data_IF_426750552176
#
_entry.id   IF_426750552176
#
_cell.length_a   1.000
_cell.length_b   1.000
_cell.length_c   1.000
_cell.angle_alpha   90.00
_cell.angle_beta   90.00
_cell.angle_gamma   90.00
#
_symmetry.space_group_name_H-M   'P 1'
#
loop_
_entity.id
_entity.type
_entity.pdbx_description
1 polymer ?
#
# COMPACT_ATOMS: atom_id res chain seq x y z
N UNK A 1 -24.46 -21.03 10.75
CA UNK A 1 -23.50 -20.34 11.32
C UNK A 1 -22.87 -19.76 9.91
N UNK A 2 -23.78 -18.68 9.34
CA UNK A 2 -23.93 -18.03 8.24
C UNK A 2 -22.67 -17.64 7.57
N UNK A 3 -22.60 -17.99 6.04
CA UNK A 3 -21.75 -17.98 4.84
C UNK A 3 -21.35 -15.99 4.83
N UNK A 4 -21.58 -15.63 5.97
CA UNK A 4 -21.74 -13.92 5.78
C UNK A 4 -20.76 -13.14 5.92
N UNK A 5 -19.07 -13.88 6.23
CA UNK A 5 -17.88 -13.17 6.51
C UNK A 5 -17.27 -12.88 5.16
N UNK A 6 -17.62 -12.89 3.97
CA UNK A 6 -17.55 -12.45 2.92
C UNK A 6 -17.01 -11.04 2.82
N UNK A 7 -15.62 -10.42 3.31
CA UNK A 7 -14.73 -9.56 3.40
C UNK A 7 -15.21 -8.87 1.70
N UNK A 8 -15.52 -8.22 1.60
CA UNK A 8 -15.95 -7.43 0.08
C UNK A 8 -15.11 -5.91 0.56
N UNK A 9 -14.33 -5.91 -0.41
CA UNK A 9 -13.15 -4.61 -0.12
C UNK A 9 -14.09 -3.39 -0.71
N UNK A 10 -14.34 -1.72 0.10
CA UNK A 10 -15.06 -0.89 -0.29
C UNK A 10 -14.56 -0.75 -1.14
N UNK A 11 -15.74 -0.50 -2.81
CA UNK A 11 -15.10 0.21 -4.10
C UNK A 11 -15.83 1.20 -3.24
N UNK A 12 -14.95 2.42 -3.26
CA UNK A 12 -15.31 3.81 -2.97
C UNK A 12 -16.67 4.36 -3.70
N UNK A 13 -17.15 5.24 -3.53
CA UNK A 13 -18.60 5.92 -4.25
C UNK A 13 -17.93 6.21 -5.78
N UNK A 14 -18.37 5.56 -6.69
CA UNK A 14 -18.46 6.33 -8.07
C UNK A 14 -18.73 7.60 -8.36
N UNK A 15 -18.27 8.58 -7.88
CA UNK A 15 -18.32 9.87 -8.80
C UNK A 15 -18.76 10.05 -10.11
N UNK A 16 -20.23 10.00 -10.85
CA UNK A 16 -20.26 9.77 -12.27
C UNK A 16 -19.83 10.90 -12.76
N UNK A 17 -19.11 12.40 -12.54
CA UNK A 17 -18.39 12.79 -13.47
C UNK A 17 -16.80 13.08 -13.27
N UNK A 18 -16.58 12.15 -12.82
CA UNK A 18 -15.07 11.27 -12.35
C UNK A 18 -14.90 9.95 -12.30
N UNK A 19 -15.42 9.24 -13.47
CA UNK A 19 -15.41 7.91 -13.11
C UNK A 19 -13.92 7.07 -12.83
N UNK A 20 -12.72 7.99 -13.05
CA UNK A 20 -11.56 7.37 -12.90
C UNK A 20 -11.41 7.77 -11.72
N UNK A 21 -12.10 8.33 -10.98
CA UNK A 21 -11.63 8.11 -9.09
C UNK A 21 -11.72 7.15 -8.44
N UNK A 22 -12.88 6.71 -9.10
CA UNK A 22 -13.29 4.78 -8.40
C UNK A 22 -12.37 4.40 -8.83
N UNK A 23 -11.42 4.15 -9.80
CA UNK A 23 -10.35 3.33 -9.99
C UNK A 23 -9.03 3.31 -9.12
N UNK A 24 -8.83 4.98 -9.29
CA UNK A 24 -7.49 5.41 -8.19
C UNK A 24 -8.14 4.46 -6.74
N UNK A 25 -9.43 5.06 -5.88
CA UNK A 25 -10.06 4.73 -4.47
C UNK A 25 -9.88 2.93 -4.45
N UNK A 26 -10.03 2.32 -5.29
CA UNK A 26 -9.99 0.91 -5.16
C UNK A 26 -8.54 0.23 -5.09
N UNK A 27 -7.75 0.96 -5.81
CA UNK A 27 -5.93 0.39 -5.90
C UNK A 27 -5.14 1.51 -5.03
N UNK A 28 -6.01 2.37 -4.00
CA UNK A 28 -5.11 2.92 -3.03
C UNK A 28 -4.23 2.30 -2.64
N UNK A 29 -4.79 1.14 -1.83
CA UNK A 29 -4.01 0.53 -0.70
C UNK A 29 -3.06 -0.77 -1.59
N UNK A 30 -3.32 -1.01 -2.35
CA UNK A 30 -2.33 -1.64 -3.51
C UNK A 30 -1.05 -0.48 -3.60
N UNK A 31 -1.32 0.49 -3.83
CA UNK A 31 -0.07 1.62 -4.19
C UNK A 31 0.62 2.06 -2.88
N UNK A 32 -0.19 2.16 -1.69
CA UNK A 32 0.48 2.21 -0.43
C UNK A 32 1.43 1.06 0.46
N UNK A 33 1.03 0.19 -0.33
CA UNK A 33 1.85 -1.47 0.23
C UNK A 33 2.64 -1.27 -0.80
N UNK A 34 2.89 -0.95 -1.73
CA UNK A 34 4.13 -0.53 -3.03
C UNK A 34 3.98 -2.15 -3.51
N UNK A 35 2.89 -2.72 -3.71
CA UNK A 35 2.15 -4.18 -4.65
C UNK A 35 2.16 -3.26 -6.12
N UNK A 36 1.86 -2.33 -6.93
CA UNK A 36 1.58 -1.89 -7.76
C UNK A 36 2.35 -1.93 -8.75
N UNK A 37 2.29 -2.53 -9.96
CA UNK A 37 3.28 -2.58 -11.19
C UNK A 37 3.79 -0.59 -11.59
N UNK A 38 5.05 -0.49 -11.87
CA UNK A 38 4.92 0.68 -12.34
C UNK A 38 4.60 1.27 -13.03
N UNK A 39 3.75 0.48 -13.91
CA UNK A 39 2.86 2.13 -15.07
C UNK A 39 1.55 2.15 -13.98
N UNK A 40 1.08 1.36 -13.06
CA UNK A 40 -0.26 1.44 -12.58
C UNK A 40 0.15 2.72 -11.49
N UNK A 41 1.62 2.48 -11.23
CA UNK A 41 1.84 3.09 -9.88
C UNK A 41 2.14 5.16 -10.32
N UNK A 42 2.37 4.69 -11.75
CA UNK A 42 2.94 5.86 -12.50
C UNK A 42 1.40 6.65 -13.22
N UNK A 43 0.36 5.94 -13.28
CA UNK A 43 -1.34 6.15 -13.66
C UNK A 43 -1.74 6.78 -12.41
N UNK A 44 -1.48 6.26 -11.42
CA UNK A 44 -2.48 6.54 -9.74
C UNK A 44 -1.73 7.89 -9.60
N UNK A 45 -0.10 8.27 -9.49
CA UNK A 45 0.16 9.58 -9.10
C UNK A 45 0.21 10.43 -9.97
N UNK A 46 0.16 10.71 -11.31
CA UNK A 46 -0.54 11.35 -12.12
C UNK A 46 -1.74 11.83 -12.02
N UNK A 47 -3.03 11.04 -11.76
CA UNK A 47 -3.76 11.66 -11.19
C UNK A 47 -4.35 12.36 -9.96
N UNK A 48 -3.84 11.60 -9.28
CA UNK A 48 -3.50 12.26 -7.78
C UNK A 48 -2.64 13.72 -7.64
N UNK A 49 -2.14 14.36 -8.46
CA UNK A 49 -1.49 15.04 -8.88
C UNK A 49 -2.65 16.31 -9.14
N UNK A 50 -3.36 15.99 -10.46
CA UNK A 50 -4.45 16.52 -10.91
C UNK A 50 -5.81 16.59 -10.40
N UNK A 51 -6.11 15.46 -9.34
CA UNK A 51 -7.66 15.25 -8.37
C UNK A 51 -7.35 15.88 -7.03
N UNK A 52 -7.39 17.44 -7.01
CA UNK A 52 -7.31 17.13 -5.10
C UNK A 52 -8.41 16.43 -4.17
N UNK A 53 -9.60 16.05 -4.85
CA UNK A 53 -10.57 15.04 -3.81
C UNK A 53 -9.90 13.89 -3.75
N UNK A 54 -9.40 13.24 -4.79
CA UNK A 54 -8.40 11.62 -4.25
C UNK A 54 -7.12 11.64 -3.95
N UNK A 55 -6.65 12.25 -4.01
CA UNK A 55 -5.20 13.52 -2.93
C UNK A 55 -6.03 13.20 -1.67
N UNK A 56 -7.33 13.76 -1.16
CA UNK A 56 -7.53 13.97 -0.13
C UNK A 56 -8.10 12.39 0.94
N UNK A 57 -8.49 11.68 0.00
CA UNK A 57 -8.51 10.41 0.22
C UNK A 57 -7.58 9.61 0.79
N UNK A 58 -6.46 9.42 -0.41
CA UNK A 58 -5.37 8.93 -0.64
C UNK A 58 -4.55 9.54 1.67
N UNK A 59 -4.74 10.82 1.28
CA UNK A 59 -4.24 11.09 2.63
C UNK A 59 -5.10 10.59 3.76
N UNK A 60 -6.33 10.33 3.56
CA UNK A 60 -6.73 9.91 4.81
C UNK A 60 -6.80 7.84 5.11
N UNK A 61 -6.30 7.39 3.75
CA UNK A 61 -5.77 6.29 3.97
C UNK A 61 -4.53 5.89 3.95
N UNK A 62 -3.69 6.24 3.91
CA UNK A 62 -2.22 6.70 4.45
C UNK A 62 -2.13 7.06 5.71
N UNK A 63 -2.84 8.20 6.48
CA UNK A 63 -2.71 7.82 7.78
C UNK A 63 -3.65 6.64 8.94
N UNK A 64 -4.47 6.25 7.94
CA UNK A 64 -4.98 5.17 8.68
C UNK A 64 -4.02 3.94 8.72
N UNK A 65 -3.75 3.53 7.63
CA UNK A 65 -2.18 2.73 7.21
C UNK A 65 -1.46 2.54 8.40
N UNK A 66 -0.70 3.92 8.54
CA UNK A 66 0.26 4.59 9.96
C UNK A 66 -0.24 4.05 10.96
N UNK A 67 -1.55 4.17 10.93
CA UNK A 67 -1.87 4.45 12.21
C UNK A 67 -1.88 2.53 13.01
N UNK A 68 -2.34 1.91 11.93
CA UNK A 68 -2.30 0.28 12.02
C UNK A 68 -0.79 -0.07 12.33
N UNK A 69 0.22 0.42 11.24
CA UNK A 69 1.35 0.37 11.53
C UNK A 69 2.07 0.66 12.70
N UNK A 70 1.47 1.62 13.42
CA UNK A 70 2.17 1.36 14.63
C UNK A 70 1.51 1.42 16.51
N UNK A 71 0.63 1.20 16.17
CA UNK A 71 -0.49 0.43 16.93
C UNK A 71 -0.33 -1.39 17.24
N UNK A 72 -0.34 -2.21 15.95
CA UNK A 72 -0.55 -3.12 15.37
C UNK A 72 0.71 -3.49 14.71
N UNK A 73 2.08 -2.83 14.81
CA UNK A 73 3.29 -3.51 14.03
C UNK A 73 3.95 -4.80 14.74
N UNK A 74 3.29 -5.25 15.53
CA UNK A 74 4.10 -6.39 16.50
C UNK A 74 5.44 -6.42 17.25
N UNK A 75 6.32 -7.30 17.65
CA UNK A 75 7.05 -7.27 18.07
C UNK A 75 8.06 -7.12 16.89
N UNK A 76 8.97 -6.29 16.87
CA UNK A 76 10.31 -5.71 16.32
C UNK A 76 10.99 -7.18 16.58
N UNK A 77 11.42 -7.56 15.14
CA UNK A 77 12.81 -8.78 14.70
C UNK A 77 13.78 -8.78 15.66
N UNK A 78 14.09 -9.62 16.36
CA UNK A 78 15.15 -9.33 17.44
C UNK A 78 16.55 -9.30 16.45
N UNK A 79 17.81 -8.26 17.54
CA UNK A 79 19.01 -7.76 16.05
C UNK A 79 19.53 -8.62 16.27
N UNK A 80 19.72 -10.40 16.87
CA UNK A 80 20.71 -11.39 16.12
C UNK A 80 20.04 -11.41 15.08
N UNK A 81 18.79 -11.97 14.37
CA UNK A 81 18.33 -12.21 13.23
C UNK A 81 18.53 -10.60 12.11
N UNK A 82 18.37 -9.70 12.80
CA UNK A 82 18.89 -8.87 11.41
C UNK A 82 20.13 -8.60 11.28
N UNK A 83 21.01 -8.64 12.14
CA UNK A 83 22.58 -8.91 12.07
C UNK A 83 23.14 -10.27 11.20
N UNK A 84 22.63 -11.37 11.77
CA UNK A 84 22.43 -12.66 10.76
C UNK A 84 22.30 -12.55 8.71
N UNK A 85 20.94 -11.57 8.60
CA UNK A 85 20.78 -11.45 7.66
C UNK A 85 21.53 -10.26 7.38
N UNK A 86 22.42 -9.62 7.19
CA UNK A 86 22.99 -8.35 7.00
C UNK A 86 24.10 -9.02 6.25
N UNK A 87 25.27 -10.01 7.31
CA UNK A 87 26.12 -10.17 6.95
C UNK A 87 25.81 -11.69 5.66
N UNK A 88 24.16 -12.34 5.70
CA UNK A 88 24.63 -13.44 4.43
C UNK A 88 24.22 -12.63 2.93
N UNK A 89 23.28 -11.53 3.19
CA UNK A 89 23.30 -10.59 1.74
C UNK A 89 24.81 -9.98 1.20
N UNK A 90 25.35 -9.98 2.34
CA UNK A 90 26.91 -9.23 1.63
C UNK A 90 27.22 -9.98 0.94
N UNK A 91 27.59 -11.06 1.78
CA UNK A 91 28.19 -12.35 1.44
C UNK A 91 27.65 -12.89 -0.16
N UNK A 92 26.54 -12.80 -0.25
CA UNK A 92 26.24 -13.26 -1.93
C UNK A 92 26.03 -12.27 -2.87
N UNK A 93 26.09 -10.63 -2.41
CA UNK A 93 26.37 -9.53 -3.31
C UNK A 93 27.96 -9.90 -4.15
N UNK A 94 28.94 -9.93 -3.00
CA UNK A 94 30.04 -10.14 -3.31
C UNK A 94 30.45 -11.43 -4.00
N UNK A 95 29.66 -12.50 -3.80
CA UNK A 95 30.02 -13.72 -4.85
C UNK A 95 29.07 -13.50 -6.38
N UNK A 96 28.50 -12.74 -6.39
CA UNK A 96 27.54 -12.07 -7.77
C UNK A 96 28.42 -11.02 -8.68
N UNK A 97 28.96 -10.28 -8.17
CA UNK A 97 29.99 -9.63 -9.04
C UNK A 97 31.37 -9.87 -9.56
#
# INVERSE_FOLDING_TARGET
MSDEERWTPPVGPVDPEHPECAAVIAEVWTLLDGECTPETRDKLKHHLEECPACLRHYGVEERVKRLIAVKCGGEKAPDRLRERLRIEISRTTIYRS
#
